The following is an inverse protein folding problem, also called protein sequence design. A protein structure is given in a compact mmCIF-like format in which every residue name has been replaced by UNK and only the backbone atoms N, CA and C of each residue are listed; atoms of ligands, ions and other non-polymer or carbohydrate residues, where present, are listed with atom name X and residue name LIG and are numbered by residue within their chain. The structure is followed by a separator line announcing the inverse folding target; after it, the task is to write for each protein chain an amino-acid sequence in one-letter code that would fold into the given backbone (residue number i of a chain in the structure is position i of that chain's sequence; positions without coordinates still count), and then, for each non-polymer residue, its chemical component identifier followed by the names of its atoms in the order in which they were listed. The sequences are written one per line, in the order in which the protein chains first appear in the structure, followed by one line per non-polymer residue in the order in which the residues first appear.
data_IF_197014215693
#
_entry.id   IF_197014215693
#
_cell.length_a   1.000
_cell.length_b   1.000
_cell.length_c   1.000
_cell.angle_alpha   90.00
_cell.angle_beta   90.00
_cell.angle_gamma   90.00
#
_symmetry.space_group_name_H-M   'P 1'
#
loop_
_entity.id
_entity.type
_entity.pdbx_description
1 polymer ?
#
# COMPACT_ATOMS: atom_id res chain seq x y z
N UNK A 1 -20.91 1.22 -4.70
CA UNK A 1 -19.14 1.79 -4.26
C UNK A 1 -19.18 2.80 -4.29
N UNK A 2 -18.83 3.68 -3.84
CA UNK A 2 -18.11 5.12 -3.81
C UNK A 2 -17.19 5.26 -4.84
N UNK A 3 -16.99 6.17 -5.11
CA UNK A 3 -15.84 6.95 -6.21
C UNK A 3 -14.56 6.35 -5.62
N UNK A 4 -13.44 6.66 -6.23
CA UNK A 4 -12.01 6.85 -5.60
C UNK A 4 -11.88 8.57 -4.96
N UNK A 5 -11.12 8.56 -3.74
CA UNK A 5 -10.86 9.64 -3.32
C UNK A 5 -9.29 9.79 -2.54
N UNK A 6 -8.46 11.03 -3.24
CA UNK A 6 -7.07 10.85 -2.90
C UNK A 6 -6.81 11.12 -1.34
N UNK A 7 -5.57 11.08 -0.88
CA UNK A 7 -5.56 11.21 0.70
C UNK A 7 -4.28 12.24 0.82
N UNK A 8 -4.87 13.35 0.94
CA UNK A 8 -3.27 15.04 0.58
C UNK A 8 -2.90 14.74 1.82
N UNK A 9 -1.61 14.77 1.93
CA UNK A 9 -0.44 14.71 3.14
C UNK A 9 -0.57 12.86 3.52
N UNK A 10 -0.60 12.23 2.27
CA UNK A 10 -0.97 10.25 3.39
C UNK A 10 0.64 10.03 3.52
N UNK A 11 1.54 10.63 3.21
CA UNK A 11 2.94 10.57 3.57
C UNK A 11 2.88 11.04 5.21
N UNK A 12 2.25 11.67 5.76
CA UNK A 12 2.57 12.44 7.22
C UNK A 12 1.23 11.59 7.84
N UNK A 13 0.36 10.66 7.25
CA UNK A 13 -0.94 10.27 7.95
C UNK A 13 -0.32 8.94 8.75
N UNK A 14 -0.48 9.37 10.22
CA UNK A 14 -0.17 8.13 11.12
C UNK A 14 -1.12 7.24 10.61
N UNK A 15 -2.28 7.17 10.28
CA UNK A 15 -3.56 6.18 10.24
C UNK A 15 -2.97 5.53 8.93
N UNK A 16 -2.33 6.09 7.96
CA UNK A 16 -2.04 5.30 6.83
C UNK A 16 -0.60 4.62 6.77
N UNK A 17 0.25 5.40 7.80
CA UNK A 17 1.35 5.01 7.55
C UNK A 17 1.51 3.21 8.51
N UNK A 18 0.34 2.98 9.76
CA UNK A 18 -0.13 1.98 10.51
C UNK A 18 -0.91 1.41 9.16
N UNK A 19 -1.46 1.12 8.53
CA UNK A 19 -1.90 0.62 7.55
C UNK A 19 -1.16 0.19 6.40
N UNK A 20 -0.21 0.77 6.19
CA UNK A 20 0.90 -0.25 4.85
C UNK A 20 2.03 -0.37 5.73
N UNK A 21 2.50 -0.39 7.34
CA UNK A 21 3.10 -1.06 8.19
C UNK A 21 2.11 -2.39 8.56
N UNK A 22 1.40 -2.62 8.63
CA UNK A 22 0.05 -3.31 9.03
C UNK A 22 0.28 -4.79 7.90
N UNK A 23 0.28 -3.96 6.60
CA UNK A 23 0.05 -4.80 5.58
C UNK A 23 1.78 -5.86 5.21
N UNK A 24 2.62 -5.14 4.99
CA UNK A 24 4.10 -4.99 5.31
C UNK A 24 3.81 -6.52 6.14
N UNK A 25 3.57 -6.18 7.38
CA UNK A 25 3.51 -7.56 8.19
C UNK A 25 2.79 -9.01 8.38
N UNK A 26 1.84 -8.38 7.74
CA UNK A 26 1.11 -9.65 7.23
C UNK A 26 1.28 -10.17 6.04
N UNK A 27 1.90 -9.74 5.03
CA UNK A 27 2.62 -10.16 3.70
C UNK A 27 3.92 -11.06 4.36
N UNK A 28 4.62 -10.32 5.34
CA UNK A 28 6.04 -11.68 5.77
C UNK A 28 5.73 -12.24 6.01
N UNK A 29 4.09 -12.33 7.61
CA UNK A 29 3.81 -13.67 7.82
C UNK A 29 3.16 -14.99 6.81
N UNK A 30 2.87 -14.60 5.71
CA UNK A 30 1.93 -15.24 4.96
C UNK A 30 2.66 -16.20 3.83
N UNK A 31 4.09 -15.04 3.24
CA UNK A 31 4.96 -15.73 2.36
C UNK A 31 5.67 -15.43 2.91
N UNK A 32 6.34 -15.83 4.02
CA UNK A 32 7.63 -16.57 4.51
C UNK A 32 8.83 -15.34 4.05
N UNK A 33 8.16 -13.84 4.03
CA UNK A 33 9.13 -12.84 3.64
C UNK A 33 9.86 -12.00 4.48
N UNK A 34 10.78 -11.02 4.09
CA UNK A 34 11.70 -9.98 5.22
C UNK A 34 11.62 -9.21 4.25
N UNK A 35 10.44 -8.20 4.15
CA UNK A 35 9.99 -7.14 3.58
C UNK A 35 9.83 -5.95 5.14
N UNK A 36 11.10 -4.85 5.03
CA UNK A 36 11.31 -4.11 6.16
C UNK A 36 10.48 -2.88 5.02
N UNK A 37 9.02 -2.05 6.28
CA UNK A 37 8.80 -1.02 5.56
C UNK A 37 9.46 0.69 5.72
N UNK A 38 9.36 0.77 4.61
CA UNK A 38 10.79 2.62 4.46
C UNK A 38 9.59 3.61 4.75
N UNK A 39 8.71 3.85 4.16
CA UNK A 39 7.87 4.92 3.71
C UNK A 39 6.60 4.71 3.04
N UNK A 40 5.39 5.83 3.20
CA UNK A 40 4.29 5.73 2.71
C UNK A 40 4.49 6.95 1.41
N UNK A 41 4.52 6.10 -0.01
CA UNK A 41 4.78 7.36 -1.38
C UNK A 41 3.22 8.04 -1.52
N UNK A 42 1.99 7.52 -1.36
CA UNK A 42 0.62 8.25 -1.36
C UNK A 42 -0.27 7.06 -1.24
N UNK A 43 -1.17 7.40 -0.77
CA UNK A 43 -2.93 6.31 -0.64
C UNK A 43 -3.84 7.72 -1.33
N UNK A 44 -5.12 6.72 -1.69
CA UNK A 44 -6.16 6.63 -2.32
C UNK A 44 -7.17 5.77 -1.51
N UNK A 45 -8.86 6.30 -0.70
CA UNK A 45 -9.66 5.56 -0.19
C UNK A 45 -10.92 5.07 -0.97
N UNK A 46 -11.52 4.46 -1.25
CA UNK A 46 -12.73 4.12 -1.55
C UNK A 46 -13.83 3.62 -0.89
N UNK A 47 -14.66 3.98 -0.75
CA UNK A 47 -15.84 3.58 0.39
C UNK A 47 -17.07 2.52 -0.54
N UNK A 48 -16.81 1.25 0.43
CA UNK A 48 -17.49 0.40 -0.16
C UNK A 48 -18.46 -0.28 1.47
N UNK A 49 -18.11 -1.33 1.50
CA UNK A 49 -18.93 -1.81 2.72
C UNK A 49 -17.45 -1.79 3.84
N UNK A 50 -17.25 -0.89 3.98
CA UNK A 50 -16.12 -0.70 4.99
C UNK A 50 -15.36 0.47 4.34
N UNK A 51 -14.34 0.93 4.54
CA UNK A 51 -12.80 1.86 3.98
C UNK A 51 -11.90 0.98 3.47
N UNK A 52 -11.91 0.81 1.90
CA UNK A 52 -10.91 0.30 1.25
C UNK A 52 -10.04 1.46 1.22
N UNK A 53 -8.34 1.18 1.47
CA UNK A 53 -7.40 2.29 1.05
C UNK A 53 -6.62 1.30 -0.10
N UNK A 54 -6.00 1.74 -0.86
CA UNK A 54 -5.15 2.11 -1.61
C UNK A 54 -3.64 2.69 -1.48
N UNK A 55 -2.93 2.08 -0.97
CA UNK A 55 -1.39 2.43 -0.14
C UNK A 55 -0.75 1.90 -1.46
N UNK A 56 0.42 3.11 -1.62
CA UNK A 56 2.00 2.91 -2.33
C UNK A 56 2.48 2.96 -1.26
N UNK A 57 3.50 2.09 -1.26
CA UNK A 57 4.42 2.00 -0.17
C UNK A 57 5.69 1.65 -0.84
N UNK A 58 6.82 2.36 -0.40
CA UNK A 58 8.53 1.59 -0.26
C UNK A 58 8.60 0.76 0.63
N UNK A 59 9.26 -0.87 0.31
CA UNK A 59 10.07 -1.74 1.38
C UNK A 59 11.17 -2.07 0.65
N UNK A 60 11.70 -2.22 1.64
CA UNK A 60 13.21 -2.86 1.61
C UNK A 60 13.30 -4.86 2.15
N UNK A 61 13.46 -5.60 0.46
CA UNK A 61 13.86 -6.92 0.71
C UNK A 61 14.98 -7.34 1.12
N UNK A 62 15.97 -6.35 1.55
CA UNK A 62 16.94 -6.90 2.48
C UNK A 62 18.03 -6.76 1.01
N UNK A 63 17.99 -6.33 -0.31
CA UNK A 63 18.73 -6.31 -0.94
C UNK A 63 19.00 -4.73 -1.78
N UNK A 64 17.19 -4.45 -1.76
CA UNK A 64 17.14 -3.09 -2.74
C UNK A 64 15.60 -3.13 -1.96
N UNK A 65 15.68 -1.22 -2.12
CA UNK A 65 14.20 -0.85 -2.23
C UNK A 65 13.22 -0.81 -3.09
N UNK A 66 12.35 -1.81 -3.05
CA UNK A 66 11.07 -1.65 -3.80
C UNK A 66 10.02 -1.20 -3.39
N UNK A 67 9.31 -0.87 -4.45
CA UNK A 67 7.71 -0.03 -4.49
C UNK A 67 6.74 -1.27 -4.79
N UNK A 68 5.60 -1.47 -3.76
CA UNK A 68 4.53 -1.83 -3.78
C UNK A 68 3.24 -0.87 -3.61
N UNK A 69 2.11 -1.92 -4.07
CA UNK A 69 0.70 -1.53 -4.01
C UNK A 69 -0.05 -2.63 -3.23
N UNK A 70 -0.52 -2.07 -2.22
CA UNK A 70 -1.30 -2.58 -1.32
C UNK A 70 -2.80 -1.91 -0.99
N UNK A 71 -3.82 -2.65 -1.30
CA UNK A 71 -4.91 -2.81 -0.69
C UNK A 71 -5.47 -3.32 0.95
N UNK A 72 -6.10 -2.22 1.81
CA UNK A 72 -6.58 -2.94 2.97
C UNK A 72 -7.82 -2.41 3.20
N UNK A 73 -8.68 -3.32 3.38
CA UNK A 73 -9.76 -3.26 3.94
C UNK A 73 -10.42 -2.78 5.48
N UNK A 74 -10.73 -1.41 5.60
CA UNK A 74 -11.04 -1.57 7.38
C UNK A 74 -12.72 -1.63 7.75
N UNK A 75 -12.85 -2.25 8.44
CA UNK A 75 -14.20 -2.18 8.68
C UNK A 75 -14.87 -1.67 10.16
N UNK A 76 -14.96 -0.61 10.78
CA UNK A 76 -14.88 0.17 12.26
C UNK A 76 -15.65 -0.99 13.05
N UNK A 77 -16.93 -0.91 12.50
CA UNK A 77 -18.33 -1.37 13.26
C UNK A 77 -18.05 -2.99 13.27
N UNK A 78 -17.12 -4.01 12.99
CA UNK A 78 -16.70 -5.13 13.12
C UNK A 78 -15.31 -5.51 13.65
N UNK A 79 -14.72 -4.37 13.78
CA UNK A 79 -13.37 -4.51 14.49
C UNK A 79 -12.49 -5.44 13.07
N UNK A 80 -13.04 -5.32 11.66
CA UNK A 80 -12.36 -5.90 11.15
C UNK A 80 -10.78 -4.81 9.90
N UNK A 81 -9.76 -5.98 10.36
CA UNK A 81 -8.69 -4.80 9.08
C UNK A 81 -7.39 -6.28 8.07
N UNK A 82 -8.21 -5.94 7.39
CA UNK A 82 -7.45 -7.42 6.13
C UNK A 82 -7.09 -6.56 5.20
N UNK A 83 -5.57 -7.12 4.83
CA UNK A 83 -4.85 -7.14 3.46
C UNK A 83 -5.64 -7.58 2.03
N UNK A 84 -6.45 -7.47 1.23
CA UNK A 84 -6.93 -7.92 -0.06
C UNK A 84 -5.86 -7.64 -0.97
N UNK A 85 -4.79 -7.29 -1.22
CA UNK A 85 -3.88 -7.63 -2.14
C UNK A 85 -2.68 -6.83 -1.55
N UNK A 86 -1.39 -6.82 -1.96
CA UNK A 86 0.21 -6.70 -1.66
C UNK A 86 0.68 -7.10 -3.09
N UNK A 87 1.23 -6.30 -3.43
CA UNK A 87 2.17 -6.64 -5.24
C UNK A 87 2.93 -5.56 -5.36
N UNK A 88 4.21 -6.14 -5.41
CA UNK A 88 5.54 -5.27 -6.23
C UNK A 88 4.98 -4.14 -7.39
N UNK A 89 5.56 -3.05 -7.40
CA UNK A 89 5.23 -2.26 -8.38
C UNK A 89 6.01 -2.29 -9.77
N UNK A 90 6.32 -3.38 -10.99
CA UNK A 90 6.75 -3.24 -11.93
C UNK A 90 6.78 -2.22 -12.09
N UNK A 91 7.76 -0.87 -12.35
CA UNK A 91 8.06 0.05 -13.55
C UNK A 91 8.38 -0.81 -15.05
N UNK A 92 7.79 -1.01 -15.22
CA UNK A 92 7.42 -1.41 -16.76
C UNK A 92 8.30 0.31 -17.25
N UNK A 93 9.51 -0.16 -17.36
CA UNK A 93 10.47 1.17 -18.20
C UNK A 93 10.02 0.92 -19.11
N UNK A 94 9.23 1.95 -19.53
CA UNK A 94 8.76 2.36 -20.61
C UNK A 94 9.48 3.03 -21.90
N UNK A 95 10.44 2.37 -22.65
CA UNK A 95 11.28 2.32 -23.00
C UNK A 95 11.39 3.65 -24.16
N UNK A 96 9.95 4.59 -24.73
CA UNK A 96 9.82 5.61 -25.45
C UNK A 96 9.53 7.06 -24.45
N UNK A 97 10.30 6.86 -23.30
CA UNK A 97 10.50 8.30 -22.27
C UNK A 97 12.17 8.94 -22.71
N UNK A 98 12.75 8.54 -23.56
CA UNK A 98 14.21 9.07 -23.97
C UNK A 98 13.16 10.15 -25.18
N UNK A 99 12.65 11.45 -24.80
CA UNK A 99 12.86 12.47 -25.75
C UNK A 99 14.34 12.95 -25.71
N UNK A 100 14.49 13.04 -27.00
CA UNK A 100 15.85 13.66 -27.38
C UNK A 100 15.65 14.88 -27.38
#
# INVERSE_FOLDING_TARGET
LGGFTDITGAQNSIDIENLARFAVDEHNKKENAVLEFVRVISAKKQVVSGTLYYITLEANDGVTKKVYETKVLEKPWLNIKEVQEFKPITVAVNPLSVTV
#
